data_IF_294893272880
#
_entry.id   IF_294893272880
#
_cell.length_a   1.000
_cell.length_b   1.000
_cell.length_c   1.000
_cell.angle_alpha   90.00
_cell.angle_beta   90.00
_cell.angle_gamma   90.00
#
_symmetry.space_group_name_H-M   'P 1'
#
loop_
_entity.id
_entity.type
_entity.pdbx_description
1 polymer ?
#
# COMPACT_ATOMS: atom_id res chain seq x y z
N UNK A 1 -8.88 27.38 -21.41
CA UNK A 1 -9.96 27.70 -21.77
C UNK A 1 -11.08 27.23 -20.99
N UNK A 2 -11.47 27.53 -20.09
CA UNK A 2 -13.09 27.33 -19.50
C UNK A 2 -13.88 27.38 -20.20
N UNK A 3 -14.72 26.08 -19.80
CA UNK A 3 -16.30 26.85 -20.18
C UNK A 3 -17.28 26.28 -18.95
N UNK A 4 -17.65 26.09 -18.03
CA UNK A 4 -18.58 25.51 -17.29
C UNK A 4 -20.26 26.53 -17.65
N UNK A 5 -21.05 25.92 -17.05
CA UNK A 5 -22.24 26.11 -17.13
C UNK A 5 -23.62 25.78 -18.27
N UNK A 6 -24.46 25.25 -18.24
CA UNK A 6 -25.41 25.74 -17.27
C UNK A 6 -26.90 24.65 -16.13
N UNK A 7 -27.18 25.21 -15.04
CA UNK A 7 -28.45 25.37 -14.88
C UNK A 7 -28.86 25.84 -13.96
N UNK A 8 -29.69 26.58 -13.81
CA UNK A 8 -30.64 27.18 -12.00
C UNK A 8 -31.65 26.62 -11.76
N UNK A 9 -32.08 25.81 -10.66
CA UNK A 9 -33.42 26.08 -10.17
C UNK A 9 -33.49 26.66 -8.89
N UNK A 10 -34.68 27.16 -8.62
CA UNK A 10 -35.03 28.39 -7.52
C UNK A 10 -35.75 28.55 -6.14
N UNK A 11 -35.41 28.72 -5.49
CA UNK A 11 -35.55 29.01 -3.99
C UNK A 11 -36.92 29.51 -3.86
N UNK A 12 -37.98 28.39 -2.63
CA UNK A 12 -39.17 29.00 -1.79
C UNK A 12 -39.23 28.13 -0.75
N UNK A 13 -39.72 28.08 0.64
CA UNK A 13 -40.18 29.28 0.92
C UNK A 13 -40.33 29.63 2.43
N UNK A 14 -40.07 31.02 2.78
CA UNK A 14 -39.78 31.13 3.75
C UNK A 14 -41.64 31.05 4.78
N UNK A 15 -41.83 31.01 5.64
CA UNK A 15 -42.85 31.49 6.65
C UNK A 15 -42.17 31.51 8.29
N UNK A 16 -42.34 32.69 9.12
CA UNK A 16 -41.92 32.81 10.14
C UNK A 16 -42.74 33.56 10.98
N UNK A 17 -43.15 32.68 12.07
CA UNK A 17 -43.65 33.22 13.63
C UNK A 17 -44.96 33.81 13.52
N UNK A 18 -45.78 34.34 14.56
CA UNK A 18 -45.19 34.16 16.19
C UNK A 18 -46.10 33.25 16.10
N UNK A 19 -46.79 33.01 18.02
CA UNK A 19 -46.49 33.44 18.97
C UNK A 19 -46.72 32.62 20.43
N UNK A 20 -45.94 33.23 21.71
CA UNK A 20 -47.06 33.03 22.51
C UNK A 20 -47.43 31.70 23.39
N UNK A 21 -46.74 31.15 24.29
CA UNK A 21 -47.21 29.90 25.15
C UNK A 21 -46.16 29.02 26.03
N UNK A 22 -46.15 29.25 27.28
CA UNK A 22 -46.16 28.48 28.53
C UNK A 22 -46.97 28.73 29.41
N UNK A 23 -47.70 27.58 29.83
CA UNK A 23 -47.30 26.27 30.55
C UNK A 23 -47.89 25.09 29.96
N UNK A 24 -47.69 23.72 30.82
CA UNK A 24 -47.41 23.42 31.77
C UNK A 24 -47.16 21.64 31.95
N UNK A 25 -46.33 20.85 33.14
CA UNK A 25 -46.08 19.94 33.34
C UNK A 25 -46.81 18.63 32.43
N UNK A 26 -46.75 17.84 32.12
CA UNK A 26 -47.34 16.41 31.75
C UNK A 26 -46.48 15.17 30.82
N UNK A 27 -46.02 14.68 31.74
CA UNK A 27 -45.34 12.79 30.63
C UNK A 27 -44.37 12.78 30.25
N UNK A 28 -43.51 12.32 31.56
CA UNK A 28 -42.07 11.80 31.23
C UNK A 28 -42.73 10.17 30.47
N UNK A 29 -42.42 9.70 29.89
CA UNK A 29 -42.32 9.11 28.79
C UNK A 29 -41.28 8.46 27.40
N UNK A 30 -40.20 9.73 27.45
CA UNK A 30 -39.01 9.20 26.20
C UNK A 30 -38.57 7.82 26.86
N UNK A 31 -38.93 6.53 25.99
CA UNK A 31 -38.47 5.51 26.08
C UNK A 31 -37.31 5.99 25.57
N UNK A 32 -36.16 6.14 26.07
CA UNK A 32 -34.68 5.78 26.05
C UNK A 32 -34.68 4.82 25.80
N UNK A 33 -34.24 3.75 24.43
CA UNK A 33 -34.09 2.53 24.42
C UNK A 33 -32.58 2.54 24.76
N UNK A 34 -32.05 2.84 26.05
CA UNK A 34 -31.11 2.89 26.23
C UNK A 34 -30.09 0.96 25.74
N UNK A 35 -29.42 1.33 24.38
CA UNK A 35 -28.80 -0.15 23.80
C UNK A 35 -27.94 -0.28 24.84
N UNK A 36 -28.11 -0.89 25.65
CA UNK A 36 -27.37 -1.57 26.51
C UNK A 36 -26.91 -3.06 26.40
N UNK A 37 -26.20 -2.48 25.23
CA UNK A 37 -25.48 -3.49 24.51
C UNK A 37 -24.38 -4.58 25.54
N UNK A 38 -24.12 -5.66 25.59
CA UNK A 38 -23.32 -5.68 27.28
C UNK A 38 -22.24 -5.39 26.53
N UNK A 39 -21.15 -4.94 27.99
CA UNK A 39 -19.89 -4.30 27.66
C UNK A 39 -19.15 -5.76 26.83
N UNK A 40 -19.19 -6.91 26.66
CA UNK A 40 -18.79 -8.20 26.52
C UNK A 40 -18.76 -8.07 25.26
N UNK A 41 -20.32 -8.13 24.27
CA UNK A 41 -19.72 -7.44 23.02
C UNK A 41 -19.54 -6.86 22.69
N UNK A 42 -19.45 -5.52 22.94
CA UNK A 42 -18.47 -4.34 22.13
C UNK A 42 -16.78 -4.75 22.34
N UNK A 43 -16.34 -5.25 23.56
CA UNK A 43 -15.04 -6.02 23.82
C UNK A 43 -14.63 -7.05 23.21
N UNK A 44 -15.23 -7.98 22.83
CA UNK A 44 -15.35 -8.88 21.69
C UNK A 44 -15.41 -8.93 20.53
N UNK A 45 -16.11 -7.63 20.26
CA UNK A 45 -15.84 -7.00 18.41
C UNK A 45 -14.83 -6.26 18.37
N UNK A 46 -14.34 -5.66 19.38
CA UNK A 46 -12.86 -4.70 18.83
C UNK A 46 -11.88 -6.00 18.61
N UNK A 47 -11.66 -6.58 19.99
CA UNK A 47 -10.75 -7.95 19.75
C UNK A 47 -11.07 -8.54 18.72
N UNK A 48 -11.70 -8.78 18.03
CA UNK A 48 -11.99 -9.11 16.96
C UNK A 48 -11.17 -8.51 15.47
N UNK A 49 -11.95 -7.31 15.73
CA UNK A 49 -11.34 -6.11 15.06
C UNK A 49 -9.89 -6.28 14.43
N UNK A 50 -9.34 -5.64 16.08
CA UNK A 50 -7.92 -5.58 16.09
C UNK A 50 -7.08 -6.61 15.87
N UNK A 51 -7.14 -8.25 16.06
CA UNK A 51 -6.83 -9.39 15.85
C UNK A 51 -6.89 -9.47 14.24
N UNK A 52 -8.09 -9.44 13.84
CA UNK A 52 -8.01 -9.63 12.00
C UNK A 52 -7.24 -8.38 11.43
N UNK A 53 -7.21 -7.43 11.89
CA UNK A 53 -6.66 -6.52 11.22
C UNK A 53 -5.10 -6.46 11.64
N UNK A 54 -4.68 -6.89 12.52
CA UNK A 54 -3.59 -7.01 12.67
C UNK A 54 -3.21 -8.56 11.66
N UNK A 55 -3.86 -9.38 11.62
CA UNK A 55 -3.45 -10.43 10.72
C UNK A 55 -3.48 -9.87 9.61
N UNK A 56 -4.53 -9.36 8.94
CA UNK A 56 -4.06 -8.60 7.89
C UNK A 56 -3.23 -8.59 7.33
N UNK A 57 -2.06 -7.28 8.56
CA UNK A 57 -0.95 -6.16 8.16
C UNK A 57 -0.11 -7.18 8.27
N UNK A 58 0.15 -8.47 9.29
CA UNK A 58 1.71 -9.56 8.96
C UNK A 58 1.16 -10.39 7.63
N UNK A 59 -0.01 -10.52 7.53
CA UNK A 59 0.20 -11.44 5.89
C UNK A 59 0.37 -10.13 4.82
N UNK A 60 -0.34 -8.79 4.59
CA UNK A 60 0.90 -7.84 3.94
C UNK A 60 2.08 -7.73 3.95
N UNK A 61 2.53 -7.79 5.08
CA UNK A 61 4.19 -7.50 5.29
C UNK A 61 5.12 -8.81 5.06
N UNK A 62 4.10 -9.98 5.18
CA UNK A 62 5.12 -11.44 4.64
C UNK A 62 4.94 -11.25 3.05
N UNK A 63 4.08 -10.97 2.28
CA UNK A 63 4.17 -11.19 1.13
C UNK A 63 4.87 -9.92 0.54
N UNK A 64 4.52 -8.24 0.97
CA UNK A 64 5.46 -7.25 0.52
C UNK A 64 7.06 -7.80 0.93
N UNK A 65 7.75 -8.44 1.31
CA UNK A 65 8.70 -8.59 1.91
C UNK A 65 9.56 -10.16 1.88
N UNK A 66 8.51 -10.71 1.38
CA UNK A 66 8.50 -12.51 0.93
C UNK A 66 9.67 -12.33 -0.26
N UNK A 67 10.73 -14.21 -0.03
CA UNK A 67 11.35 -13.99 -0.77
C UNK A 67 11.20 -14.01 -2.55
N UNK A 68 9.69 -13.69 -2.78
CA UNK A 68 9.41 -13.58 -3.99
C UNK A 68 9.61 -12.45 -4.94
N UNK A 69 9.66 -10.99 -3.81
CA UNK A 69 10.00 -9.90 -4.45
C UNK A 69 11.74 -9.66 -4.69
N UNK A 70 12.57 -10.20 -4.46
CA UNK A 70 14.01 -9.97 -4.46
C UNK A 70 14.67 -10.69 -5.35
N UNK A 71 14.17 -10.10 -6.82
CA UNK A 71 13.96 -10.48 -7.88
C UNK A 71 15.74 -9.94 -8.15
N UNK A 72 16.23 -8.77 -7.77
CA UNK A 72 17.89 -8.01 -7.81
C UNK A 72 18.75 -9.57 -8.27
N UNK A 73 20.00 -9.37 -9.37
CA UNK A 73 20.84 -10.24 -9.33
C UNK A 73 22.26 -9.24 -8.12
N UNK A 74 22.95 -9.89 -7.56
CA UNK A 74 24.11 -9.63 -6.79
C UNK A 74 25.15 -10.11 -7.30
N UNK A 75 26.20 -8.69 -7.28
CA UNK A 75 27.54 -8.72 -8.27
C UNK A 75 28.36 -9.43 -7.52
N UNK A 76 29.24 -9.99 -8.60
CA UNK A 76 30.60 -11.17 -8.09
C UNK A 76 31.48 -10.53 -8.86
N UNK A 77 32.79 -10.38 -8.36
CA UNK A 77 33.52 -9.97 -8.73
C UNK A 77 34.72 -11.06 -9.15
N UNK A 78 35.72 -10.66 -10.41
CA UNK A 78 36.30 -11.96 -10.69
C UNK A 78 38.23 -11.79 -9.96
N UNK A 79 38.51 -10.65 -9.07
CA UNK A 79 39.66 -10.31 -8.91
C UNK A 79 39.91 -10.98 -7.69
N UNK A 80 39.36 -12.07 -7.44
CA UNK A 80 40.76 -13.21 -6.79
C UNK A 80 40.46 -14.54 -7.39
N UNK A 81 39.08 -14.80 -8.17
CA UNK A 81 39.50 -16.15 -9.35
C UNK A 81 40.08 -15.82 -10.67
N UNK A 82 40.19 -14.78 -11.13
CA UNK A 82 40.97 -14.99 -12.41
C UNK A 82 41.64 -12.97 -12.39
N UNK A 83 42.64 -12.68 -11.53
CA UNK A 83 42.80 -11.20 -11.84
C UNK A 83 43.67 -10.56 -13.04
N UNK A 84 43.57 -11.71 -14.26
CA UNK A 84 43.75 -10.93 -15.74
C UNK A 84 42.28 -10.85 -16.73
N UNK A 85 41.30 -11.10 -15.67
CA UNK A 85 40.11 -11.21 -16.40
C UNK A 85 39.80 -9.42 -16.04
N UNK A 86 39.85 -8.30 -16.72
CA UNK A 86 40.07 -7.05 -17.07
C UNK A 86 39.15 -6.37 -17.67
N UNK A 87 38.85 -4.97 -17.40
CA UNK A 87 37.58 -4.18 -17.69
C UNK A 87 39.08 -3.49 -19.10
N UNK A 88 38.41 -2.86 -20.03
CA UNK A 88 39.05 -1.56 -20.81
C UNK A 88 40.01 -0.82 -20.16
N UNK A 89 39.66 -0.26 -18.70
CA UNK A 89 40.52 0.44 -18.31
C UNK A 89 41.10 0.10 -16.74
N UNK A 90 41.34 -1.05 -17.27
CA UNK A 90 42.35 -1.93 -15.85
C UNK A 90 41.36 -2.61 -14.62
N UNK A 91 39.92 -2.11 -14.45
CA UNK A 91 39.28 -2.41 -13.42
C UNK A 91 38.91 -4.23 -13.41
N UNK A 92 38.51 -4.84 -12.64
CA UNK A 92 38.22 -6.64 -12.44
C UNK A 92 36.90 -6.74 -12.99
N UNK A 93 36.98 -7.43 -14.03
CA UNK A 93 35.94 -7.86 -14.15
C UNK A 93 34.53 -8.02 -13.73
N UNK A 94 33.51 -8.40 -13.49
CA UNK A 94 32.42 -9.05 -12.71
C UNK A 94 31.03 -9.22 -13.42
N UNK A 95 30.03 -9.87 -13.14
CA UNK A 95 28.89 -10.43 -13.35
C UNK A 95 27.60 -9.90 -12.56
N UNK A 96 26.76 -10.18 -12.73
CA UNK A 96 25.32 -10.28 -11.85
C UNK A 96 24.61 -11.63 -11.94
N UNK A 97 24.42 -12.12 -10.68
CA UNK A 97 24.06 -13.55 -10.76
C UNK A 97 22.95 -13.30 -9.65
N UNK A 98 22.02 -14.56 -9.71
CA UNK A 98 20.77 -14.89 -9.23
C UNK A 98 20.76 -16.29 -9.49
N UNK A 99 20.71 -16.92 -8.27
CA UNK A 99 19.90 -18.24 -8.58
C UNK A 99 18.17 -18.39 -9.60
N UNK A 100 18.77 -18.92 -10.52
CA UNK A 100 16.97 -19.66 -11.21
C UNK A 100 16.34 -20.82 -9.95
N UNK A 101 15.10 -20.99 -10.74
CA UNK A 101 14.35 -22.43 -9.97
C UNK A 101 15.02 -24.01 -10.07
N UNK A 102 15.01 -23.80 -11.58
CA UNK A 102 16.05 -24.79 -12.04
C UNK A 102 17.12 -24.45 -12.02
N UNK A 103 18.02 -25.86 -11.37
CA UNK A 103 19.56 -26.00 -11.42
C UNK A 103 20.02 -26.18 -12.41
N UNK A 104 19.53 -26.34 -13.83
CA UNK A 104 19.91 -27.17 -15.08
C UNK A 104 19.99 -25.59 -16.04
N UNK A 105 19.16 -24.99 -15.97
CA UNK A 105 18.84 -24.09 -16.91
C UNK A 105 19.65 -22.97 -16.48
N UNK A 106 20.12 -22.36 -17.43
CA UNK A 106 21.02 -21.49 -17.36
C UNK A 106 20.47 -20.00 -18.70
N UNK A 107 20.68 -18.75 -18.18
CA UNK A 107 20.61 -17.50 -18.83
C UNK A 107 21.33 -16.48 -18.37
N UNK A 108 22.14 -16.71 -19.90
CA UNK A 108 23.76 -15.89 -19.62
C UNK A 108 23.04 -14.40 -20.50
N UNK A 109 23.13 -13.25 -20.08
CA UNK A 109 22.93 -12.20 -20.68
C UNK A 109 24.25 -11.24 -20.96
N UNK A 110 24.75 -10.84 -22.19
CA UNK A 110 25.82 -10.10 -22.81
C UNK A 110 25.51 -8.99 -22.97
N UNK A 111 25.92 -7.45 -22.12
CA UNK A 111 25.65 -6.39 -22.97
C UNK A 111 26.47 -5.82 -23.57
N UNK A 112 25.80 -5.12 -24.72
CA UNK A 112 26.69 -4.46 -25.90
C UNK A 112 26.43 -2.56 -25.68
N UNK A 113 27.04 -1.98 -26.74
CA UNK A 113 27.45 -0.76 -26.26
C UNK A 113 27.83 -0.25 -27.27
N UNK A 114 28.02 -0.87 -28.78
CA UNK A 114 29.09 -0.62 -29.76
C UNK A 114 30.51 -0.94 -29.61
N UNK A 115 31.44 -0.68 -30.00
CA UNK A 115 33.17 -1.20 -29.98
C UNK A 115 33.79 -0.01 -30.32
N UNK A 116 35.02 0.09 -30.00
CA UNK A 116 36.34 1.04 -30.58
C UNK A 116 37.17 -0.19 -31.27
N UNK A 117 38.49 0.33 -32.09
CA UNK A 117 39.51 -0.80 -32.82
C UNK A 117 40.32 -0.15 -33.00
N UNK A 118 40.71 1.11 -32.53
CA UNK A 118 42.02 2.23 -32.53
C UNK A 118 42.09 2.45 -31.31
N UNK A 119 43.17 2.96 -31.10
CA UNK A 119 43.62 4.05 -29.47
C UNK A 119 43.89 5.31 -29.67
#
# INVERSE_FOLDING_TARGET
>A
VGRTSPQAAPQQKFAARPSSGWPSAGGEASSTRRCTRPVRRCVVALVCILVSSGLLAAVVIMIANGPWFNNALSRVSLASEDPEAVCNDGMPAAYYFRRGEDPRSWAIFLEGGGWCYDV
#
